data_IF_280085004521
#
_entry.id   IF_280085004521
#
_cell.length_a   1.000
_cell.length_b   1.000
_cell.length_c   1.000
_cell.angle_alpha   90.00
_cell.angle_beta   90.00
_cell.angle_gamma   90.00
#
_symmetry.space_group_name_H-M   'P 1'
#
loop_
_entity.id
_entity.type
_entity.pdbx_description
1 polymer ?
#
# COMPACT_ATOMS: atom_id res chain seq x y z
N UNK A 1 12.09 14.12 -3.24
CA UNK A 1 12.91 14.70 -4.58
C UNK A 1 11.59 14.47 -5.83
N UNK A 2 11.08 15.73 -6.38
CA UNK A 2 9.96 15.79 -7.35
C UNK A 2 10.20 15.74 -8.37
N UNK A 3 9.77 14.67 -9.56
CA UNK A 3 10.06 14.40 -10.90
C UNK A 3 10.43 16.09 -11.91
N UNK A 4 9.78 16.37 -11.10
CA UNK A 4 10.46 17.99 -11.76
C UNK A 4 11.62 18.21 -11.50
N UNK A 5 11.79 18.25 -10.29
CA UNK A 5 13.65 18.57 -9.99
C UNK A 5 14.59 17.80 -10.33
N UNK A 6 14.47 16.40 -10.45
CA UNK A 6 15.07 15.62 -10.98
C UNK A 6 15.13 15.84 -12.63
N UNK A 7 13.82 16.23 -13.30
CA UNK A 7 13.90 16.59 -14.70
C UNK A 7 14.63 17.65 -15.16
N UNK A 8 14.57 18.95 -14.27
CA UNK A 8 15.46 19.88 -14.03
C UNK A 8 17.23 20.06 -13.84
N UNK A 9 17.47 18.68 -13.18
CA UNK A 9 18.80 18.82 -12.94
C UNK A 9 19.15 17.73 -14.19
N UNK A 10 18.47 16.91 -14.38
CA UNK A 10 18.95 16.51 -15.87
C UNK A 10 19.18 17.28 -16.92
N UNK A 11 17.94 18.05 -16.99
CA UNK A 11 18.31 19.41 -18.39
C UNK A 11 19.39 20.36 -17.98
N UNK A 12 19.74 20.57 -17.05
CA UNK A 12 20.60 21.36 -16.33
C UNK A 12 22.25 20.47 -17.20
N UNK A 13 21.93 19.25 -16.66
CA UNK A 13 22.93 18.88 -16.90
C UNK A 13 23.72 18.59 -18.05
N UNK A 14 22.49 18.24 -19.16
CA UNK A 14 22.37 17.83 -20.47
C UNK A 14 22.93 19.33 -21.02
N UNK A 15 22.35 20.53 -20.50
CA UNK A 15 22.59 21.36 -21.20
C UNK A 15 24.23 22.38 -21.14
N UNK A 16 24.40 21.91 -19.75
CA UNK A 16 26.08 22.13 -19.21
C UNK A 16 27.17 21.29 -20.39
N UNK A 17 26.79 19.88 -20.53
CA UNK A 17 27.61 18.86 -21.41
C UNK A 17 27.38 19.77 -22.83
N UNK A 18 26.39 20.17 -23.23
CA UNK A 18 25.73 20.66 -24.83
C UNK A 18 26.96 21.87 -24.72
N UNK A 19 26.90 23.08 -23.62
CA UNK A 19 27.45 24.27 -23.29
C UNK A 19 29.20 23.91 -23.75
N UNK A 20 29.65 23.00 -22.81
CA UNK A 20 30.94 22.41 -22.59
C UNK A 20 31.56 21.80 -24.12
N UNK A 21 30.12 21.39 -24.36
CA UNK A 21 30.92 21.05 -26.08
C UNK A 21 30.90 21.88 -27.32
N UNK A 22 30.05 23.03 -27.27
CA UNK A 22 30.76 24.15 -27.88
C UNK A 22 31.29 24.98 -27.55
N UNK A 23 31.75 25.17 -26.25
CA UNK A 23 33.22 25.88 -25.87
C UNK A 23 34.07 25.15 -26.46
N UNK A 24 34.16 24.08 -26.26
CA UNK A 24 35.63 23.30 -26.58
C UNK A 24 35.88 23.08 -27.80
N UNK A 25 34.54 22.59 -28.77
CA UNK A 25 34.43 23.16 -30.42
C UNK A 25 35.54 24.53 -30.28
N UNK A 26 35.03 25.47 -29.70
CA UNK A 26 34.95 27.07 -30.53
C UNK A 26 36.29 27.14 -29.74
N UNK A 27 36.52 26.78 -28.82
CA UNK A 27 38.77 26.69 -28.40
C UNK A 27 39.26 26.10 -29.14
N UNK A 28 39.12 24.42 -29.98
CA UNK A 28 39.52 24.23 -31.09
C UNK A 28 39.38 24.80 -32.30
N UNK A 29 38.37 25.34 -32.83
CA UNK A 29 38.60 26.03 -33.77
C UNK A 29 39.38 27.57 -33.73
N UNK A 30 39.91 28.13 -32.30
CA UNK A 30 40.39 29.17 -31.76
C UNK A 30 42.14 28.94 -31.85
N UNK A 31 42.22 27.72 -31.66
CA UNK A 31 43.87 27.32 -31.17
C UNK A 31 44.76 26.43 -32.08
N UNK A 32 43.76 25.52 -32.82
CA UNK A 32 44.11 24.53 -33.87
C UNK A 32 43.87 25.01 -35.03
N UNK A 33 42.63 25.99 -35.61
CA UNK A 33 42.22 26.04 -37.29
C UNK A 33 42.68 27.27 -37.24
N UNK A 34 42.38 28.24 -36.41
CA UNK A 34 42.92 30.25 -36.21
C UNK A 34 44.51 29.87 -37.06
N UNK A 35 45.56 29.27 -36.75
CA UNK A 35 47.03 29.42 -37.28
C UNK A 35 47.30 28.42 -38.70
N UNK A 36 46.34 27.59 -38.78
CA UNK A 36 46.41 26.88 -40.28
C UNK A 36 46.14 28.14 -41.52
N UNK A 37 44.96 28.92 -40.87
CA UNK A 37 43.88 29.87 -41.80
C UNK A 37 44.82 31.10 -42.05
N UNK A 38 45.36 31.12 -40.39
CA UNK A 38 45.91 33.17 -40.90
C UNK A 38 47.59 33.01 -41.63
N UNK A 39 48.42 31.54 -41.91
CA UNK A 39 49.39 31.18 -42.72
C UNK A 39 48.65 31.19 -44.47
N UNK A 40 47.75 31.57 -44.85
CA UNK A 40 47.18 31.34 -46.03
C UNK A 40 46.72 32.74 -45.98
N UNK A 41 47.09 33.66 -46.90
CA UNK A 41 46.20 34.74 -47.50
C UNK A 41 44.90 34.66 -47.64
N UNK A 42 44.29 34.21 -46.71
CA UNK A 42 42.75 33.66 -47.17
C UNK A 42 41.36 35.32 -46.83
N UNK A 43 40.91 35.71 -47.75
CA UNK A 43 39.73 36.31 -47.44
C UNK A 43 38.98 36.01 -46.34
N UNK A 44 38.39 37.17 -46.03
CA UNK A 44 37.39 37.74 -45.32
C UNK A 44 36.08 36.22 -45.59
N UNK A 45 35.83 35.90 -46.72
CA UNK A 45 34.65 35.03 -46.89
C UNK A 45 35.17 33.62 -45.83
N UNK A 46 36.46 33.05 -45.27
CA UNK A 46 36.49 31.77 -45.00
C UNK A 46 36.33 32.07 -43.39
N UNK A 47 36.79 32.87 -43.01
CA UNK A 47 36.43 33.44 -41.08
C UNK A 47 34.99 33.19 -41.44
N UNK A 48 33.85 33.86 -42.19
CA UNK A 48 32.72 34.11 -42.34
C UNK A 48 32.21 32.73 -42.14
N UNK A 49 32.72 31.73 -43.22
CA UNK A 49 31.47 30.26 -43.09
C UNK A 49 32.25 29.65 -42.20
N UNK A 50 33.48 29.44 -41.57
CA UNK A 50 33.38 28.26 -39.42
C UNK A 50 32.80 29.19 -38.67
N UNK A 51 32.21 30.71 -38.61
CA UNK A 51 31.61 31.15 -37.58
C UNK A 51 29.54 30.65 -37.91
N UNK A 52 29.77 30.90 -39.25
CA UNK A 52 28.33 30.50 -39.48
C UNK A 52 28.29 28.73 -39.65
N UNK A 53 28.97 28.06 -39.71
CA UNK A 53 28.88 26.56 -39.35
C UNK A 53 28.58 26.40 -37.85
N UNK A 54 29.59 27.17 -36.82
CA UNK A 54 29.26 26.78 -35.48
C UNK A 54 28.21 27.41 -35.07
N UNK A 55 27.13 28.30 -35.40
CA UNK A 55 26.13 28.75 -35.06
C UNK A 55 25.46 28.08 -35.61
N UNK A 56 25.20 27.58 -36.50
CA UNK A 56 24.35 26.70 -37.08
C UNK A 56 24.52 25.81 -35.97
N UNK A 57 25.36 24.60 -35.84
CA UNK A 57 25.73 23.37 -34.87
C UNK A 57 25.27 23.81 -33.86
N UNK A 58 25.13 24.80 -33.04
CA UNK A 58 24.87 25.41 -32.09
C UNK A 58 23.46 25.39 -31.82
N UNK A 59 22.41 26.20 -33.24
CA UNK A 59 21.16 25.81 -33.30
C UNK A 59 21.08 24.67 -32.83
N UNK A 60 20.99 23.94 -33.77
CA UNK A 60 20.35 22.71 -34.32
C UNK A 60 20.81 21.57 -32.34
N UNK A 61 21.91 21.91 -31.70
CA UNK A 61 22.07 21.02 -30.78
C UNK A 61 21.05 21.64 -29.94
N UNK A 62 20.61 22.80 -29.76
CA UNK A 62 19.34 23.50 -29.25
C UNK A 62 18.03 23.21 -29.29
N UNK A 63 18.05 22.84 -30.45
CA UNK A 63 16.50 22.68 -31.05
C UNK A 63 16.23 21.06 -30.64
N UNK A 64 17.59 20.40 -30.77
CA UNK A 64 17.74 18.55 -30.25
C UNK A 64 17.38 18.38 -29.08
N UNK A 65 18.06 19.43 -28.27
CA UNK A 65 17.37 19.31 -26.84
C UNK A 65 15.83 19.49 -26.40
N UNK A 66 15.64 20.51 -26.90
CA UNK A 66 14.25 21.13 -26.29
C UNK A 66 13.56 19.98 -27.15
N UNK A 67 13.21 19.09 -28.52
CA UNK A 67 12.65 18.04 -28.87
C UNK A 67 12.90 16.76 -27.49
N UNK A 68 14.08 16.75 -27.39
CA UNK A 68 14.20 15.63 -26.09
C UNK A 68 13.79 15.76 -25.20
N UNK A 69 13.63 16.91 -24.42
CA UNK A 69 13.15 16.82 -23.29
C UNK A 69 11.38 17.44 -23.66
N UNK A 70 10.67 17.81 -24.62
CA UNK A 70 9.58 17.42 -24.79
C UNK A 70 9.51 16.10 -25.16
N UNK A 71 10.14 15.16 -25.44
CA UNK A 71 9.83 13.76 -26.02
C UNK A 71 9.60 13.16 -24.77
N UNK A 72 10.74 13.30 -23.93
CA UNK A 72 10.76 12.65 -22.78
C UNK A 72 9.32 12.89 -21.50
N UNK A 73 9.60 13.97 -21.49
CA UNK A 73 8.06 14.49 -20.47
C UNK A 73 7.08 13.86 -20.90
N UNK A 74 6.56 14.23 -22.47
CA UNK A 74 5.30 13.54 -22.71
C UNK A 74 5.64 11.73 -22.87
N UNK A 75 6.56 11.28 -23.55
CA UNK A 75 6.46 9.89 -23.81
C UNK A 75 6.85 8.95 -22.29
N UNK A 76 7.38 9.78 -21.15
CA UNK A 76 7.90 9.07 -19.85
C UNK A 76 7.63 9.57 -18.75
N UNK A 77 7.81 10.92 -18.67
CA UNK A 77 7.34 11.46 -17.03
C UNK A 77 5.97 11.63 -16.78
N UNK A 78 4.91 11.62 -17.88
CA UNK A 78 3.62 12.02 -17.82
C UNK A 78 2.91 10.59 -17.66
N UNK A 79 2.92 9.46 -18.38
CA UNK A 79 2.88 7.76 -17.83
C UNK A 79 3.37 7.75 -16.05
N UNK A 80 4.30 7.79 -16.10
CA UNK A 80 4.66 7.37 -14.73
C UNK A 80 4.39 8.38 -13.70
N UNK A 81 3.67 9.23 -13.76
CA UNK A 81 2.93 9.92 -12.92
C UNK A 81 1.85 9.66 -12.52
N UNK A 82 1.24 9.74 -13.90
CA UNK A 82 -0.22 8.78 -13.64
C UNK A 82 -0.48 7.46 -13.28
N UNK A 83 0.49 6.73 -13.23
CA UNK A 83 0.31 4.75 -12.80
C UNK A 83 0.98 5.82 -11.11
N UNK A 84 1.87 6.25 -10.70
CA UNK A 84 1.91 6.42 -9.25
C UNK A 84 1.06 7.21 -8.45
N UNK A 85 0.15 7.91 -9.50
CA UNK A 85 -1.28 8.48 -8.80
C UNK A 85 -2.04 7.80 -8.36
N UNK A 86 -2.74 6.38 -9.46
CA UNK A 86 -3.20 5.27 -9.21
C UNK A 86 -2.48 4.58 -8.14
N UNK A 87 -1.63 4.13 -8.18
CA UNK A 87 -0.68 3.55 -7.03
C UNK A 87 -0.94 3.84 -5.69
N UNK A 88 -0.47 5.32 -5.45
CA UNK A 88 -0.99 6.24 -4.48
C UNK A 88 -2.57 5.98 -3.84
N UNK A 89 -3.79 6.28 -5.02
CA UNK A 89 -5.19 6.02 -4.62
C UNK A 89 -5.68 4.91 -4.02
N UNK A 90 -5.09 3.43 -4.68
CA UNK A 90 -5.10 2.74 -4.24
C UNK A 90 -4.49 1.83 -2.84
N UNK A 91 -3.61 2.54 -2.43
CA UNK A 91 -2.88 2.26 -1.49
C UNK A 91 -3.42 3.28 -0.34
N UNK A 92 -4.16 3.95 -0.55
CA UNK A 92 -5.37 4.91 0.48
C UNK A 92 -6.43 4.05 0.35
N UNK A 93 -7.33 3.61 -0.61
CA UNK A 93 -8.06 3.04 -0.65
C UNK A 93 -8.81 1.77 -0.34
N UNK A 94 -7.57 0.91 -0.76
CA UNK A 94 -7.83 -0.52 -1.37
C UNK A 94 -8.21 -1.02 -2.37
N UNK A 95 -8.78 -0.27 -3.19
CA UNK A 95 -9.35 -0.22 -4.58
C UNK A 95 -8.60 0.41 -5.45
N UNK A 96 -8.99 -0.45 -7.37
CA UNK A 96 -8.49 0.51 -8.27
C UNK A 96 -9.78 1.39 -8.74
N UNK A 97 -9.91 2.39 -8.73
CA UNK A 97 -10.48 3.28 -9.13
C UNK A 97 -10.54 3.60 -10.58
N UNK A 98 -9.16 3.57 -11.08
CA UNK A 98 -9.04 3.28 -12.43
C UNK A 98 -8.11 2.51 -13.00
N UNK A 99 -8.05 2.02 -14.28
CA UNK A 99 -7.43 1.30 -14.48
C UNK A 99 -6.03 1.98 -15.29
N UNK A 100 -5.01 1.25 -14.76
CA UNK A 100 -3.54 1.87 -15.13
C UNK A 100 -3.58 2.28 -16.71
N UNK A 101 -3.00 3.37 -17.19
CA UNK A 101 -2.82 3.73 -18.73
C UNK A 101 -2.06 2.50 -18.84
N UNK A 102 -2.35 2.01 -20.36
CA UNK A 102 -1.57 0.72 -20.86
C UNK A 102 -1.06 1.24 -22.35
N UNK A 103 -1.64 2.51 -22.96
CA UNK A 103 -1.48 2.80 -24.25
C UNK A 103 -0.14 4.33 -24.60
N UNK A 104 0.62 4.09 -25.48
CA UNK A 104 1.12 5.11 -26.05
C UNK A 104 2.34 5.18 -25.31
N UNK A 105 2.87 4.38 -24.46
CA UNK A 105 3.59 3.97 -23.71
C UNK A 105 5.17 3.06 -24.36
N UNK A 106 6.34 3.53 -23.57
CA UNK A 106 7.57 2.26 -24.06
C UNK A 106 6.89 1.00 -23.49
N UNK A 107 7.50 -0.28 -23.66
CA UNK A 107 7.16 -1.71 -23.47
C UNK A 107 7.17 -2.13 -22.17
N UNK A 108 8.26 -1.05 -21.94
CA UNK A 108 8.38 -1.70 -20.28
C UNK A 108 7.43 -0.94 -19.23
N UNK A 109 7.31 0.38 -19.58
CA UNK A 109 5.91 0.68 -18.62
C UNK A 109 4.79 0.42 -19.00
N UNK A 110 4.61 -0.15 -20.19
CA UNK A 110 3.36 -0.73 -19.98
C UNK A 110 3.18 -2.25 -19.54
N UNK A 111 4.16 -2.85 -19.77
CA UNK A 111 4.75 -4.46 -19.06
C UNK A 111 4.54 -4.04 -17.45
N UNK A 112 5.08 -2.63 -17.01
CA UNK A 112 4.52 -2.53 -15.29
C UNK A 112 3.14 -1.71 -15.16
N UNK A 113 3.41 -1.58 -15.98
CA UNK A 113 1.66 -1.11 -15.72
C UNK A 113 0.06 -2.23 -15.58
N UNK A 114 0.35 -3.42 -16.64
CA UNK A 114 -0.31 -4.43 -16.77
C UNK A 114 -0.05 -5.42 -15.85
N UNK A 115 1.26 -5.23 -15.12
CA UNK A 115 1.51 -6.38 -13.72
C UNK A 115 1.46 -5.83 -12.60
N UNK A 116 1.11 -4.55 -12.42
CA UNK A 116 0.61 -3.90 -11.09
C UNK A 116 -0.85 -4.00 -11.10
N UNK A 117 -1.45 -3.52 -12.51
CA UNK A 117 -3.26 -4.03 -12.33
C UNK A 117 -3.65 -5.33 -12.29
N UNK A 118 -2.43 -6.38 -13.06
CA UNK A 118 -2.63 -7.58 -12.21
C UNK A 118 -2.79 -8.02 -10.96
N UNK A 119 -1.50 -7.37 -10.10
CA UNK A 119 -1.20 -7.21 -8.78
C UNK A 119 -2.54 -6.74 -7.72
N UNK A 120 -2.51 -5.23 -8.03
CA UNK A 120 -3.78 -4.54 -7.57
C UNK A 120 -5.29 -5.25 -7.45
N UNK A 121 -5.40 -6.06 -8.58
CA UNK A 121 -6.77 -7.07 -8.93
C UNK A 121 -6.57 -8.09 -8.08
N UNK A 122 -6.05 -8.78 -7.86
CA UNK A 122 -5.47 -9.86 -6.74
C UNK A 122 -5.20 -9.76 -5.49
N UNK A 123 -5.18 -8.66 -4.71
CA UNK A 123 -4.97 -8.33 -3.94
C UNK A 123 -6.56 -7.96 -3.02
N UNK A 124 -7.31 -6.85 -3.61
CA UNK A 124 -8.61 -6.86 -3.88
C UNK A 124 -9.36 -8.37 -3.86
N UNK A 125 -9.38 -9.03 -4.67
CA UNK A 125 -10.09 -10.40 -4.64
C UNK A 125 -9.81 -11.14 -3.39
N UNK A 126 -8.32 -11.39 -2.60
CA UNK A 126 -7.44 -11.98 -1.56
C UNK A 126 -8.32 -11.04 -0.33
N UNK A 127 -8.64 -9.38 -0.39
CA UNK A 127 -9.10 -9.01 0.77
C UNK A 127 -10.99 -9.44 0.65
N UNK A 128 -11.47 -9.59 -0.32
CA UNK A 128 -13.05 -9.32 -0.44
C UNK A 128 -13.24 -10.60 0.30
N UNK A 129 -12.37 -11.98 -0.01
CA UNK A 129 -12.71 -13.17 0.22
C UNK A 129 -12.22 -13.48 1.96
N UNK A 130 -11.65 -12.98 2.48
CA UNK A 130 -10.75 -12.50 3.80
C UNK A 130 -12.04 -11.88 4.58
N UNK A 131 -12.40 -10.92 3.92
CA UNK A 131 -13.79 -10.55 5.00
C UNK A 131 -14.90 -10.71 4.91
N UNK A 132 -15.24 -11.75 3.27
CA UNK A 132 -16.65 -12.68 3.66
C UNK A 132 -16.43 -14.41 4.08
N UNK A 133 -15.11 -14.56 4.26
CA UNK A 133 -14.68 -15.60 5.76
C UNK A 133 -15.20 -15.57 7.10
N UNK A 134 -14.42 -13.97 7.36
CA UNK A 134 -14.98 -13.58 8.02
C UNK A 134 -16.00 -13.52 8.97
N UNK A 135 -17.00 -12.93 8.09
CA UNK A 135 -18.21 -12.51 8.51
C UNK A 135 -18.96 -14.53 8.71
N UNK A 136 -18.90 -15.05 7.36
CA UNK A 136 -19.53 -16.39 7.44
C UNK A 136 -18.80 -17.05 9.10
N UNK A 137 -17.72 -17.04 9.67
CA UNK A 137 -17.20 -17.51 10.60
C UNK A 137 -17.95 -16.75 12.04
N UNK A 138 -18.02 -15.51 11.82
CA UNK A 138 -18.94 -14.69 12.86
C UNK A 138 -20.39 -15.18 13.12
N UNK A 139 -21.01 -15.21 11.61
CA UNK A 139 -22.47 -15.55 11.78
C UNK A 139 -22.63 -17.19 11.99
N UNK A 140 -22.12 -17.92 12.10
CA UNK A 140 -21.43 -19.33 12.40
C UNK A 140 -21.91 -19.82 13.73
N UNK A 141 -20.44 -18.63 14.52
CA UNK A 141 -20.38 -18.76 15.86
C UNK A 141 -21.68 -18.45 16.78
N UNK A 142 -21.95 -17.22 16.16
CA UNK A 142 -22.98 -16.64 17.02
C UNK A 142 -24.08 -16.99 16.69
N UNK A 143 -24.55 -18.31 15.37
CA UNK A 143 -25.53 -19.24 15.40
C UNK A 143 -25.33 -20.32 16.11
N UNK A 144 -24.61 -20.85 16.00
CA UNK A 144 -23.97 -21.76 16.91
C UNK A 144 -24.40 -21.90 18.77
N UNK A 145 -23.44 -20.40 19.15
CA UNK A 145 -23.71 -20.11 20.20
C UNK A 145 -25.28 -19.87 20.94
N UNK A 146 -26.01 -19.52 20.31
CA UNK A 146 -27.92 -19.77 20.54
C UNK A 146 -28.53 -21.01 20.78
N UNK A 147 -27.89 -21.51 19.32
CA UNK A 147 -28.31 -23.10 19.70
C UNK A 147 -27.56 -24.00 20.53
N UNK A 148 -26.61 -23.41 21.19
CA UNK A 148 -25.91 -24.28 22.47
C UNK A 148 -26.13 -23.43 23.91
N UNK A 149 -27.28 -22.58 23.93
CA UNK A 149 -27.54 -21.85 24.68
C UNK A 149 -28.58 -22.75 25.65
N UNK A 150 -29.75 -23.26 24.93
CA UNK A 150 -30.98 -24.04 25.17
C UNK A 150 -30.44 -24.96 25.52
N UNK A 151 -29.76 -25.49 24.92
CA UNK A 151 -29.30 -27.32 25.67
C UNK A 151 -28.78 -26.91 26.53
N UNK A 152 -27.75 -26.14 26.92
CA UNK A 152 -27.32 -25.76 28.12
C UNK A 152 -27.52 -25.56 29.23
N UNK A 153 -28.48 -24.88 29.47
CA UNK A 153 -29.78 -24.21 30.22
C UNK A 153 -30.31 -25.47 30.70
N UNK A 154 -30.99 -26.27 29.76
CA UNK A 154 -31.53 -27.60 30.03
C UNK A 154 -30.72 -28.53 30.89
N UNK A 155 -29.52 -28.88 30.61
CA UNK A 155 -28.54 -29.55 31.56
C UNK A 155 -28.63 -28.88 32.62
N UNK A 156 -28.91 -27.29 33.08
CA UNK A 156 -28.11 -26.73 33.91
C UNK A 156 -29.32 -27.26 34.66
N UNK A 157 -30.68 -26.74 34.42
CA UNK A 157 -31.71 -27.16 34.78
C UNK A 157 -32.10 -28.56 35.68
N UNK A 158 -31.68 -29.60 35.23
CA UNK A 158 -31.56 -31.18 35.29
C UNK A 158 -30.90 -31.32 35.81
N UNK A 159 -29.98 -30.77 36.29
CA UNK A 159 -28.20 -30.72 36.96
C UNK A 159 -29.22 -29.90 38.69
N UNK A 160 -29.30 -29.05 38.43
CA UNK A 160 -30.24 -28.06 39.66
C UNK A 160 -31.40 -28.94 40.63
N UNK A 161 -32.28 -30.03 39.40
CA UNK A 161 -33.28 -30.58 39.84
C UNK A 161 -32.67 -31.92 40.98
N UNK A 162 -31.38 -32.50 39.87
CA UNK A 162 -30.72 -33.53 40.18
C UNK A 162 -30.38 -33.24 42.08
N UNK A 163 -30.04 -32.00 42.06
CA UNK A 163 -29.55 -32.00 43.44
C UNK A 163 -30.55 -31.81 44.41
N UNK A 164 -31.77 -31.66 44.58
CA UNK A 164 -33.30 -31.29 44.76
C UNK A 164 -33.88 -33.08 45.18
N UNK A 165 -33.37 -33.84 45.19
CA UNK A 165 -33.63 -35.84 45.13
C UNK A 165 -32.35 -36.19 46.00
N UNK A 166 -33.17 -37.17 46.97
CA UNK A 166 -31.90 -37.93 48.13
C UNK A 166 -30.93 -38.66 47.21
N UNK A 167 -29.67 -38.28 47.06
CA UNK A 167 -28.62 -39.05 46.59
C UNK A 167 -27.37 -38.83 47.10
N UNK A 168 -27.19 -40.25 46.73
CA UNK A 168 -25.69 -40.86 47.74
C UNK A 168 -24.19 -39.23 47.66
N UNK A 169 -23.71 -40.09 48.44
CA UNK A 169 -22.56 -39.16 48.43
C UNK A 169 -21.72 -39.42 46.79
N UNK A 170 -21.39 -40.03 46.82
CA UNK A 170 -20.94 -40.11 45.47
C UNK A 170 -21.62 -39.34 44.06
N UNK A 171 -23.34 -39.88 43.89
CA UNK A 171 -23.77 -39.06 43.19
C UNK A 171 -23.46 -37.96 43.61
N UNK A 172 -24.01 -37.38 44.70
CA UNK A 172 -23.58 -35.59 45.03
C UNK A 172 -22.27 -34.96 43.81
N UNK A 173 -21.08 -35.90 44.18
CA UNK A 173 -20.04 -35.48 44.18
C UNK A 173 -19.94 -35.60 42.30
N UNK A 174 -20.20 -36.57 41.89
CA UNK A 174 -21.08 -36.50 40.42
C UNK A 174 -21.46 -35.34 39.93
N UNK A 175 -23.01 -35.46 40.62
CA UNK A 175 -23.43 -33.91 39.96
C UNK A 175 -22.87 -32.39 40.41
N UNK A 176 -22.35 -32.43 41.02
CA UNK A 176 -21.40 -31.49 41.58
C UNK A 176 -20.52 -30.85 40.55
N UNK A 177 -19.85 -31.91 39.94
CA UNK A 177 -18.99 -31.92 39.10
C UNK A 177 -19.58 -31.38 37.59
N UNK A 178 -20.48 -32.34 37.49
CA UNK A 178 -20.85 -32.27 36.17
C UNK A 178 -21.77 -30.58 36.02
N UNK A 179 -22.12 -30.52 37.02
CA UNK A 179 -22.81 -28.86 37.33
C UNK A 179 -21.44 -27.64 36.96
N UNK A 180 -20.04 -27.76 37.28
CA UNK A 180 -19.17 -27.05 37.44
C UNK A 180 -18.86 -27.41 35.97
N UNK A 181 -18.62 -28.39 35.23
CA UNK A 181 -18.25 -28.39 33.65
C UNK A 181 -19.85 -28.26 33.21
N UNK A 182 -20.50 -28.01 33.38
CA UNK A 182 -22.19 -27.34 32.57
C UNK A 182 -21.93 -25.84 32.65
N UNK A 183 -21.08 -25.23 33.79
CA UNK A 183 -21.01 -23.63 33.72
C UNK A 183 -19.82 -23.28 33.25
N UNK A 184 -18.42 -23.97 33.06
CA UNK A 184 -17.56 -23.84 32.26
C UNK A 184 -17.60 -23.64 30.54
N UNK A 185 -18.43 -24.58 29.99
CA UNK A 185 -19.05 -24.71 28.72
C UNK A 185 -20.07 -23.92 28.72
N UNK A 186 -20.93 -22.99 29.56
CA UNK A 186 -21.36 -21.80 29.37
C UNK A 186 -20.13 -20.30 28.96
N UNK A 187 -19.64 -20.44 29.90
CA UNK A 187 -18.48 -19.32 29.96
C UNK A 187 -17.89 -19.64 28.56
N UNK A 188 -16.89 -20.73 28.09
CA UNK A 188 -16.09 -20.78 26.75
C UNK A 188 -17.14 -20.61 25.71
N UNK A 189 -18.50 -20.75 25.41
CA UNK A 189 -19.19 -20.58 24.46
C UNK A 189 -19.86 -18.93 24.84
N UNK A 190 -20.13 -18.06 25.89
CA UNK A 190 -20.07 -16.99 26.31
C UNK A 190 -18.65 -15.80 25.51
N UNK A 191 -17.13 -16.56 26.02
CA UNK A 191 -15.83 -16.16 25.56
C UNK A 191 -15.66 -16.43 23.24
N UNK A 192 -16.40 -17.33 23.64
CA UNK A 192 -16.39 -17.31 21.65
C UNK A 192 -17.48 -16.30 20.64
N UNK A 193 -18.48 -16.02 21.64
CA UNK A 193 -18.97 -15.27 20.98
C UNK A 193 -18.65 -13.64 21.15
N UNK A 194 -18.39 -13.32 22.58
CA UNK A 194 -17.63 -11.72 22.27
C UNK A 194 -15.56 -11.99 21.52
N UNK A 195 -15.18 -12.84 21.10
CA UNK A 195 -14.26 -12.76 19.97
C UNK A 195 -15.09 -12.92 19.08
N UNK A 196 -15.67 -13.21 18.84
CA UNK A 196 -16.41 -13.31 17.09
C UNK A 196 -17.25 -11.79 16.99
N UNK A 197 -17.99 -11.11 18.41
CA UNK A 197 -18.33 -9.78 18.46
C UNK A 197 -16.79 -8.58 18.19
N UNK A 198 -15.74 -9.48 18.73
CA UNK A 198 -14.89 -8.20 18.69
C UNK A 198 -13.93 -8.08 17.30
N UNK A 199 -13.76 -9.60 16.88
CA UNK A 199 -13.39 -9.83 14.95
C UNK A 199 -14.08 -9.15 14.09
N UNK A 200 -15.36 -9.19 14.57
CA UNK A 200 -16.48 -8.59 13.63
C UNK A 200 -16.41 -6.89 13.64
N UNK A 201 -16.23 -6.67 14.32
CA UNK A 201 -16.20 -5.05 14.70
C UNK A 201 -17.85 -4.40 15.81
N UNK A 202 -18.24 -5.48 16.20
CA UNK A 202 -19.81 -5.29 16.80
C UNK A 202 -19.70 -5.46 18.11
N UNK A 203 -18.68 -5.34 18.76
CA UNK A 203 -18.41 -5.07 20.36
C UNK A 203 -18.76 -4.40 20.72
N UNK A 204 -20.14 -3.92 21.67
CA UNK A 204 -20.02 -2.60 22.10
C UNK A 204 -19.57 -2.32 23.49
N UNK A 205 -18.65 -1.14 23.62
CA UNK A 205 -17.66 -0.46 25.21
C UNK A 205 -18.66 -0.23 25.76
N UNK A 206 -18.85 -0.58 27.00
CA UNK A 206 -19.89 0.28 27.89
C UNK A 206 -18.76 1.15 28.69
N UNK A 207 -18.13 1.85 28.23
CA UNK A 207 -17.11 2.93 29.12
C UNK A 207 -18.04 3.61 29.84
N UNK A 208 -17.63 3.42 31.61
CA UNK A 208 -17.65 4.33 32.84
C UNK A 208 -16.30 4.48 33.79
N UNK A 209 -16.75 5.27 34.43
CA UNK A 209 -15.44 5.76 35.35
C UNK A 209 -15.61 4.89 35.99
N UNK A 210 -14.57 4.22 36.52
CA UNK A 210 -14.22 3.12 37.54
C UNK A 210 -13.13 2.85 38.95
N UNK A 211 -13.48 2.50 40.27
CA UNK A 211 -12.00 3.08 40.67
C UNK A 211 -11.03 1.49 40.07
N UNK A 212 -9.70 1.82 40.14
CA UNK A 212 -8.91 0.80 39.62
C UNK A 212 -8.80 -0.14 40.88
N UNK A 213 -9.25 0.90 42.08
CA UNK A 213 -8.58 -0.58 43.34
C UNK A 213 -9.53 -1.09 43.93
N UNK A 214 -10.27 -0.69 43.52
CA UNK A 214 -11.66 -1.66 43.75
C UNK A 214 -11.94 -2.80 42.84
N UNK A 215 -11.47 -2.56 41.52
CA UNK A 215 -11.20 -3.34 40.22
C UNK A 215 -10.06 -4.51 40.83
N UNK A 216 -9.23 -3.84 40.80
CA UNK A 216 -7.57 -5.04 41.44
C UNK A 216 -8.19 -5.98 42.34
N UNK A 217 -8.78 -5.96 44.03
CA UNK A 217 -9.38 -5.97 44.57
C UNK A 217 -10.31 -7.11 44.57
N UNK A 218 -11.30 -6.68 43.41
CA UNK A 218 -12.14 -7.61 42.90
C UNK A 218 -11.77 -8.72 42.25
N UNK A 219 -10.87 -8.92 41.33
CA UNK A 219 -9.87 -10.28 41.11
C UNK A 219 -9.33 -10.64 41.61
N UNK A 220 -8.45 -10.04 42.66
CA UNK A 220 -7.48 -10.48 43.44
C UNK A 220 -8.25 -12.12 44.45
N UNK A 221 -9.62 -11.63 44.66
CA UNK A 221 -10.56 -12.34 45.23
C UNK A 221 -10.88 -13.72 44.58
N UNK A 222 -10.85 -13.67 43.44
CA UNK A 222 -11.33 -14.64 42.14
C UNK A 222 -9.95 -15.58 42.21
N UNK A 223 -8.97 -15.33 42.00
CA UNK A 223 -7.91 -16.15 42.05
C UNK A 223 -7.13 -16.55 43.74
N UNK A 224 -7.76 -16.18 44.95
CA UNK A 224 -7.60 -16.77 45.78
C UNK A 224 -8.53 -17.72 46.85
#
# INVERSE_FOLDING_TARGET
MTIRLFMAALLSGVFLLTIGAISVIGLFLRTQLSPLVTNLETSTSLQMAVLQISAVSLLVSIVLLLFVFWAVGRYIADPVRKITNIMEAFTASGTLSEVPPSKGMPKELKKFSTEFAAFAQKVEEAHTHDVEISRVKSDFISTAAHQLRTPLTGIRWALEALELEPLTEEQKALVASAREKSHQLVSVVGTLLDISSIESGKYKYDLKPSDLNELVDEVARDFA
#
